data_IF_533399629961
#
_entry.id   IF_533399629961
#
_cell.length_a   1.000
_cell.length_b   1.000
_cell.length_c   1.000
_cell.angle_alpha   90.00
_cell.angle_beta   90.00
_cell.angle_gamma   90.00
#
_symmetry.space_group_name_H-M   'P 1'
#
loop_
_entity.id
_entity.type
_entity.pdbx_description
1 polymer ?
#
# COMPACT_ATOMS: atom_id res chain seq x y z
N UNK A 1 -5.33 3.81 -19.38
CA UNK A 1 -4.65 2.38 -19.53
C UNK A 1 -2.93 2.82 -18.53
N UNK A 2 -3.15 2.85 -16.64
CA UNK A 2 -1.98 3.50 -16.34
C UNK A 2 -0.39 2.23 -16.73
N UNK A 3 0.22 2.57 -17.50
CA UNK A 3 1.37 1.45 -18.26
C UNK A 3 1.95 1.51 -17.11
N UNK A 4 2.25 2.14 -15.94
CA UNK A 4 2.73 1.96 -14.99
C UNK A 4 2.97 0.56 -13.88
N UNK A 5 2.30 0.26 -13.66
CA UNK A 5 1.55 -0.90 -13.11
C UNK A 5 2.00 -1.94 -14.03
N UNK A 6 2.75 -2.67 -13.47
CA UNK A 6 3.07 -4.07 -14.12
C UNK A 6 4.34 -4.63 -13.73
N UNK A 7 4.86 -5.75 -13.83
CA UNK A 7 5.19 -6.81 -13.11
C UNK A 7 7.22 -6.02 -13.10
N UNK A 8 7.84 -6.10 -12.30
CA UNK A 8 8.69 -5.36 -12.02
C UNK A 8 9.82 -5.94 -12.79
N UNK A 9 10.45 -5.56 -13.86
CA UNK A 9 11.57 -5.90 -14.30
C UNK A 9 13.01 -5.03 -14.64
N UNK A 10 13.31 -3.73 -13.95
CA UNK A 10 14.16 -2.79 -13.48
C UNK A 10 13.87 -2.87 -11.68
N UNK A 11 15.35 -2.87 -11.25
CA UNK A 11 15.44 -2.49 -10.08
C UNK A 11 14.97 -1.09 -9.58
N UNK A 12 14.40 -0.14 -9.82
CA UNK A 12 13.24 1.16 -9.73
C UNK A 12 12.08 0.14 -9.03
N UNK A 13 11.39 -0.80 -10.24
CA UNK A 13 10.33 -1.11 -10.33
C UNK A 13 10.13 -2.11 -9.17
N UNK A 14 11.75 -2.84 -8.66
CA UNK A 14 11.74 -3.72 -7.57
C UNK A 14 11.25 -3.16 -6.19
N UNK A 15 12.19 -2.25 -6.18
CA UNK A 15 12.18 -0.86 -5.34
C UNK A 15 10.90 -0.39 -4.25
N UNK A 16 10.28 -0.29 -6.12
CA UNK A 16 8.72 0.35 -5.83
C UNK A 16 8.05 -0.77 -4.91
N UNK A 17 7.68 -2.06 -5.74
CA UNK A 17 7.14 -2.98 -5.21
C UNK A 17 7.48 -3.09 -3.43
N UNK A 18 8.33 -3.27 -3.33
CA UNK A 18 9.00 -2.92 -1.82
C UNK A 18 8.41 -1.94 -1.00
N UNK A 19 8.83 -0.68 -1.77
CA UNK A 19 7.83 0.31 -0.73
C UNK A 19 6.83 -0.19 -0.63
N UNK A 20 5.65 -0.58 -1.41
CA UNK A 20 4.29 -0.59 -1.56
C UNK A 20 4.08 -2.12 -0.36
N UNK A 21 5.21 -2.55 -0.54
CA UNK A 21 5.02 -4.02 0.37
C UNK A 21 4.97 -3.55 2.08
N UNK A 22 6.21 -2.82 2.11
CA UNK A 22 5.90 -2.21 3.69
C UNK A 22 4.85 -1.12 3.74
N UNK A 23 4.12 -0.31 2.54
CA UNK A 23 3.35 0.67 3.17
C UNK A 23 1.83 -0.02 3.38
N UNK A 24 1.53 -1.36 2.79
CA UNK A 24 0.61 -2.17 3.37
C UNK A 24 0.74 -2.71 4.58
N UNK A 25 2.38 -3.03 4.97
CA UNK A 25 2.84 -3.87 6.22
C UNK A 25 2.27 -2.29 7.19
N UNK A 26 2.45 -1.46 7.11
CA UNK A 26 2.13 -0.13 7.78
C UNK A 26 1.02 -0.05 8.40
N UNK A 27 0.31 -0.09 6.78
CA UNK A 27 -1.49 0.35 7.51
C UNK A 27 -2.18 -1.10 7.76
N UNK A 28 -1.60 -2.44 7.87
CA UNK A 28 -2.00 -3.71 8.64
C UNK A 28 -1.58 -3.13 9.82
N UNK A 29 -0.47 -2.72 10.17
CA UNK A 29 -0.24 -2.55 11.82
C UNK A 29 -1.09 -1.60 12.42
N UNK A 30 -1.95 -0.45 11.90
CA UNK A 30 -2.75 0.52 12.25
C UNK A 30 -4.42 0.09 12.66
N UNK A 31 -4.29 -1.42 12.41
CA UNK A 31 -5.61 -2.22 12.88
C UNK A 31 -5.50 -2.33 14.53
N UNK A 32 -4.42 -2.88 14.39
CA UNK A 32 -4.67 -3.26 16.20
C UNK A 32 -3.80 -2.19 17.11
N UNK A 33 -2.99 -2.12 16.39
CA UNK A 33 -2.15 -0.54 17.01
C UNK A 33 -2.62 0.84 16.48
N UNK A 34 -2.43 1.94 17.53
CA UNK A 34 -3.10 3.60 17.35
C UNK A 34 -1.78 4.15 16.13
N UNK A 35 -2.59 4.89 15.45
CA UNK A 35 -2.03 5.62 14.65
C UNK A 35 -0.73 6.36 15.35
N UNK A 36 0.09 6.97 14.83
CA UNK A 36 0.76 8.19 15.28
C UNK A 36 0.39 9.65 15.12
N UNK A 37 0.91 10.83 14.85
CA UNK A 37 0.50 11.70 14.43
C UNK A 37 1.19 11.88 12.66
N UNK A 38 2.58 10.89 12.55
CA UNK A 38 3.27 10.90 11.46
C UNK A 38 2.76 9.99 10.42
N UNK A 39 1.99 9.10 11.00
CA UNK A 39 1.34 7.64 10.50
C UNK A 39 0.62 8.64 8.53
N UNK A 40 -0.79 8.96 8.70
CA UNK A 40 -1.11 9.42 8.05
C UNK A 40 -0.26 10.26 6.25
N UNK A 41 0.57 11.03 7.28
CA UNK A 41 1.95 11.82 6.24
C UNK A 41 2.80 10.66 5.66
N UNK A 42 3.23 9.68 6.33
CA UNK A 42 4.16 8.47 5.66
C UNK A 42 3.39 8.10 4.46
N UNK A 43 2.25 7.35 5.01
CA UNK A 43 1.30 6.62 4.23
C UNK A 43 1.17 7.59 2.96
N UNK A 44 0.66 8.75 2.86
CA UNK A 44 0.79 9.94 1.63
C UNK A 44 1.92 9.63 1.03
N UNK A 45 2.64 10.16 2.06
CA UNK A 45 4.20 10.28 1.06
C UNK A 45 4.79 8.90 0.16
N UNK A 46 4.60 8.13 0.99
CA UNK A 46 5.17 6.98 0.13
C UNK A 46 4.09 6.96 -1.01
N UNK A 47 2.76 6.41 -1.09
CA UNK A 47 1.74 6.30 -2.06
C UNK A 47 2.02 7.52 -3.45
N UNK A 48 2.29 8.50 -3.14
CA UNK A 48 2.82 9.72 -4.20
C UNK A 48 4.06 9.32 -5.04
N UNK A 49 4.72 8.75 -4.21
CA UNK A 49 6.41 8.30 -4.46
C UNK A 49 6.19 7.36 -5.19
N UNK A 50 5.44 6.61 -4.88
CA UNK A 50 5.52 5.12 -5.18
C UNK A 50 4.73 5.23 -6.51
N UNK A 51 3.73 6.60 -7.13
CA UNK A 51 3.01 6.61 -8.06
C UNK A 51 3.70 7.39 -9.22
N UNK A 52 4.83 7.64 -8.59
CA UNK A 52 5.52 8.80 -9.57
C UNK A 52 6.38 7.67 -10.78
N UNK A 53 6.48 7.32 -11.76
CA UNK A 53 6.84 6.79 -12.47
C UNK A 53 8.59 6.64 -12.61
N UNK A 54 8.80 7.95 -12.69
CA UNK A 54 10.08 8.62 -12.75
C UNK A 54 11.16 8.74 -11.59
N UNK A 55 10.68 8.31 -10.70
CA UNK A 55 10.83 8.07 -8.80
C UNK A 55 12.08 7.07 -9.08
N UNK A 56 13.63 7.72 -8.98
CA UNK A 56 14.97 7.17 -8.83
C UNK A 56 14.82 6.75 -7.71
N UNK A 57 15.60 4.76 -8.22
CA UNK A 57 15.34 3.79 -6.71
C UNK A 57 16.06 4.21 -5.50
N UNK A 58 17.14 5.44 -5.43
CA UNK A 58 17.58 5.41 -4.58
C UNK A 58 16.35 6.51 -3.09
N UNK A 59 15.62 6.99 -4.47
CA UNK A 59 14.24 7.88 -3.59
C UNK A 59 13.45 7.00 -2.89
N UNK A 60 13.43 6.34 -3.87
CA UNK A 60 12.18 4.90 -3.30
C UNK A 60 12.64 3.95 -2.21
N UNK A 61 14.30 3.75 -2.09
CA UNK A 61 14.54 3.21 -1.21
C UNK A 61 14.78 4.21 0.07
N UNK A 62 15.26 4.84 0.16
CA UNK A 62 14.99 6.11 1.43
C UNK A 62 13.58 5.84 1.84
N UNK A 63 12.69 5.96 1.34
CA UNK A 63 11.41 6.69 1.31
C UNK A 63 10.91 4.89 2.00
N UNK A 64 11.48 3.60 1.43
CA UNK A 64 10.90 2.63 2.55
C UNK A 64 11.64 2.73 4.03
N UNK A 65 12.63 3.18 3.91
CA UNK A 65 13.20 3.15 5.31
C UNK A 65 12.95 4.15 5.95
N UNK A 66 11.89 4.86 5.88
CA UNK A 66 10.94 6.28 6.57
C UNK A 66 9.93 5.05 6.71
N UNK A 67 8.98 4.73 5.93
CA UNK A 67 7.81 3.85 6.37
C UNK A 67 8.31 2.58 7.16
N UNK A 68 9.28 1.60 7.13
CA UNK A 68 9.89 0.62 7.98
C UNK A 68 9.77 1.44 9.39
N UNK A 69 10.50 3.03 9.58
CA UNK A 69 10.22 3.28 11.22
C UNK A 69 9.31 3.48 11.51
N UNK A 70 8.43 4.47 10.66
CA UNK A 70 6.81 4.44 11.15
C UNK A 70 6.07 3.32 11.79
N UNK A 71 6.48 2.16 10.79
CA UNK A 71 5.87 0.85 11.18
C UNK A 71 5.83 0.47 12.65
N UNK A 72 7.75 0.52 12.95
CA UNK A 72 8.17 0.50 13.94
C UNK A 72 7.57 1.07 15.44
N UNK A 73 7.06 2.40 15.00
CA UNK A 73 6.79 3.61 15.74
C UNK A 73 5.02 3.12 16.20
N UNK A 74 4.60 2.82 15.43
CA UNK A 74 3.33 1.89 15.52
C UNK A 74 3.17 0.67 16.19
N UNK A 75 3.89 -0.38 15.85
CA UNK A 75 4.14 -1.52 16.50
C UNK A 75 4.89 -1.92 17.17
N UNK A 76 5.86 -1.03 18.05
CA UNK A 76 7.23 -1.40 18.41
C UNK A 76 7.15 -3.08 19.25
N UNK A 77 6.35 -3.56 19.72
CA UNK A 77 6.19 -4.35 20.30
C UNK A 77 6.42 -5.96 19.24
N UNK A 78 5.86 -5.89 18.31
CA UNK A 78 5.81 -6.60 17.26
C UNK A 78 7.56 -6.69 16.62
N UNK A 79 8.36 -5.38 16.05
CA UNK A 79 9.56 -5.68 15.97
C UNK A 79 10.58 -6.45 16.74
N UNK A 80 10.51 -6.72 18.28
CA UNK A 80 10.89 -7.52 19.00
C UNK A 80 10.37 -9.38 19.13
N UNK A 81 8.86 -9.20 18.96
CA UNK A 81 8.07 -10.15 18.91
C UNK A 81 8.88 -11.84 18.35
N UNK A 82 8.72 -12.27 19.35
CA UNK A 82 9.59 -14.03 18.92
C UNK A 82 8.25 -14.99 18.27
N UNK A 83 7.01 -14.53 18.67
CA UNK A 83 6.18 -15.32 18.34
C UNK A 83 5.15 -14.55 17.28
N UNK A 84 5.85 -14.97 15.81
CA UNK A 84 5.39 -13.80 14.52
C UNK A 84 4.12 -14.60 14.33
N UNK A 85 3.30 -13.33 14.70
CA UNK A 85 1.42 -13.17 13.98
C UNK A 85 1.08 -13.14 12.84
N UNK A 86 2.58 -12.50 11.65
CA UNK A 86 2.31 -11.87 10.57
C UNK A 86 1.60 -10.61 10.05
N UNK A 87 0.89 -10.09 11.39
CA UNK A 87 -0.04 -8.69 11.43
C UNK A 87 1.13 -7.47 10.62
N UNK A 88 2.06 -7.67 11.07
CA UNK A 88 3.42 -6.33 10.87
C UNK A 88 4.11 -6.60 9.30
N UNK A 89 4.08 -8.16 8.99
CA UNK A 89 4.85 -8.11 7.83
C UNK A 89 4.29 -7.36 6.38
N UNK A 90 5.25 -7.45 5.98
CA UNK A 90 5.33 -6.58 4.57
C UNK A 90 4.90 -7.58 3.78
N UNK A 91 4.16 -6.60 2.79
CA UNK A 91 3.14 -7.94 1.78
C UNK A 91 4.18 -7.68 0.60
N UNK A 92 4.13 -9.39 0.34
CA UNK A 92 4.99 -9.56 -0.88
C UNK A 92 4.20 -9.05 -2.41
N UNK A 93 4.80 -8.31 -3.02
CA UNK A 93 4.30 -7.98 -4.51
C UNK A 93 4.25 -9.27 -5.45
N UNK A 94 5.05 -9.36 -4.80
CA UNK A 94 5.02 -11.58 -5.74
C UNK A 94 3.73 -12.08 -6.57
N UNK A 95 3.29 -12.07 -4.89
CA UNK A 95 2.20 -12.85 -4.68
C UNK A 95 0.60 -12.06 -5.50
N UNK A 96 0.88 -10.86 -5.90
CA UNK A 96 -0.35 -9.75 -6.76
C UNK A 96 0.53 -10.20 -8.15
N UNK A 97 1.56 -10.34 -8.76
CA UNK A 97 1.80 -10.63 -9.87
C UNK A 97 1.21 -11.86 -10.32
N UNK A 98 1.28 -12.67 -9.25
CA UNK A 98 1.22 -14.65 -9.50
C UNK A 98 -0.22 -14.63 -9.50
N UNK A 99 -1.06 -13.52 -8.99
CA UNK A 99 -2.92 -13.64 -8.55
C UNK A 99 -3.14 -14.02 -10.16
N UNK A 100 -4.57 -15.03 -9.93
CA UNK A 100 -5.20 -15.04 -11.21
C UNK A 100 -5.40 -13.82 -11.67
N UNK A 101 -5.85 -13.40 -12.91
CA UNK A 101 -6.16 -12.20 -14.00
C UNK A 101 -7.06 -11.34 -13.30
N UNK A 102 -8.22 -11.85 -13.33
CA UNK A 102 -9.59 -11.14 -12.81
C UNK A 102 -8.81 -10.36 -11.47
N UNK A 103 -8.38 -11.31 -10.34
CA UNK A 103 -8.01 -10.71 -9.39
C UNK A 103 -6.98 -9.63 -8.99
N UNK A 104 -6.17 -10.29 -10.01
CA UNK A 104 -4.92 -9.41 -10.28
C UNK A 104 -5.24 -7.71 -10.60
N UNK A 105 -6.61 -7.53 -11.82
CA UNK A 105 -6.93 -6.51 -12.29
C UNK A 105 -7.60 -6.02 -11.53
N UNK A 106 -8.73 -6.16 -10.54
CA UNK A 106 -8.97 -5.81 -9.42
C UNK A 106 -8.08 -4.89 -8.15
N UNK A 107 -7.08 -5.94 -8.34
CA UNK A 107 -6.07 -5.37 -7.02
C UNK A 107 -5.42 -4.07 -7.65
N UNK A 108 -4.85 -3.94 -8.74
CA UNK A 108 -4.47 -3.17 -9.90
C UNK A 108 -5.15 -1.73 -9.99
N UNK A 109 -6.71 -2.12 -10.04
CA UNK A 109 -7.52 -0.81 -10.29
C UNK A 109 -7.45 -0.44 -9.03
N UNK A 110 -7.60 -1.17 -7.94
CA UNK A 110 -7.58 -0.59 -6.20
C UNK A 110 -6.52 0.35 -5.99
N UNK A 111 -4.92 -0.44 -6.50
CA UNK A 111 -3.82 0.58 -6.29
C UNK A 111 -3.48 1.53 -6.94
N UNK A 112 -4.35 1.92 -8.21
CA UNK A 112 -4.80 3.48 -9.02
C UNK A 112 -5.67 4.34 -8.53
N UNK A 113 -6.66 3.47 -8.04
CA UNK A 113 -7.89 4.17 -7.13
C UNK A 113 -6.44 5.34 -5.48
N UNK A 114 -6.06 4.65 -4.86
CA UNK A 114 -5.28 4.43 -3.89
C UNK A 114 -3.91 5.71 -4.39
N UNK A 115 -3.83 5.71 -5.28
CA UNK A 115 -2.52 6.79 -6.03
C UNK A 115 -2.77 7.69 -6.42
N UNK A 116 -4.05 7.80 -6.83
CA UNK A 116 -5.00 9.29 -7.38
C UNK A 116 -4.96 9.80 -6.24
N UNK A 117 -5.77 9.05 -4.92
CA UNK A 117 -6.03 9.91 -3.61
C UNK A 117 -5.03 10.36 -2.84
N UNK A 118 -4.33 9.68 -3.04
CA UNK A 118 -3.10 10.02 -2.44
C UNK A 118 -2.65 11.59 -2.84
N UNK A 119 -2.73 11.52 -4.20
CA UNK A 119 -2.03 12.79 -4.97
C UNK A 119 -3.01 13.73 -4.33
N UNK A 120 -4.47 14.04 -4.36
CA UNK A 120 -5.34 14.12 -4.20
C UNK A 120 -5.30 15.38 -2.82
N UNK A 121 -4.17 15.20 -2.19
CA UNK A 121 -4.50 15.85 -0.79
C UNK A 121 -5.73 14.96 0.01
N UNK A 122 -5.59 14.18 0.06
CA UNK A 122 -6.93 13.26 1.13
C UNK A 122 -7.39 13.90 2.30
N UNK A 123 -8.67 13.99 2.41
CA UNK A 123 -9.44 14.65 3.58
C UNK A 123 -9.36 13.10 4.82
N UNK A 124 -10.61 13.19 5.81
CA UNK A 124 -10.37 12.40 6.84
C UNK A 124 -11.33 10.74 5.60
N UNK A 125 -12.10 11.04 4.98
CA UNK A 125 -12.59 9.90 4.91
C UNK A 125 -12.21 9.40 3.30
N UNK A 126 -11.24 10.41 2.57
CA UNK A 126 -10.64 9.30 1.55
C UNK A 126 -9.03 8.42 2.21
N UNK A 127 -8.65 9.03 3.55
CA UNK A 127 -7.76 8.42 4.40
C UNK A 127 -7.91 7.04 4.41
N UNK A 128 -9.40 7.13 5.15
CA UNK A 128 -9.73 5.79 5.83
C UNK A 128 -9.98 4.67 4.23
N UNK A 129 -10.42 5.34 3.59
CA UNK A 129 -10.23 4.30 2.15
C UNK A 129 -8.86 3.78 1.65
N UNK A 130 -7.65 4.30 2.20
CA UNK A 130 -6.74 4.23 1.35
C UNK A 130 -6.37 3.18 2.52
N UNK A 131 -6.74 3.29 3.73
CA UNK A 131 -6.11 2.35 4.57
C UNK A 131 -6.91 1.36 4.26
N UNK A 132 -8.23 0.91 4.06
CA UNK A 132 -9.10 0.01 4.21
C UNK A 132 -8.41 -1.22 2.78
N UNK A 133 -7.77 -0.03 1.63
CA UNK A 133 -7.86 -0.37 -0.03
C UNK A 133 -6.34 -0.78 0.13
N UNK A 134 -5.76 -0.87 1.23
CA UNK A 134 -4.10 -0.82 1.31
C UNK A 134 -3.89 -2.53 2.09
N UNK A 135 -5.33 -2.81 3.72
CA UNK A 135 -5.33 -3.77 4.07
C UNK A 135 -5.55 -4.80 2.88
N UNK A 136 -7.08 -4.47 2.20
CA UNK A 136 -7.56 -5.54 1.48
C UNK A 136 -6.63 -6.12 -0.07
N UNK A 137 -5.45 -5.40 -0.13
CA UNK A 137 -4.73 -5.66 -0.94
C UNK A 137 -3.83 -6.63 -0.57
N UNK A 138 -3.71 -6.95 1.08
CA UNK A 138 -2.76 -8.10 1.28
C UNK A 138 -3.39 -9.20 1.34
N UNK A 139 -4.75 -9.06 1.45
CA UNK A 139 -6.16 -10.10 1.54
C UNK A 139 -6.37 -10.96 0.40
N UNK A 140 -6.29 -12.05 1.05
CA UNK A 140 -6.71 -13.35 -0.08
C UNK A 140 -7.68 -13.43 -0.46
N UNK A 141 -8.92 -11.80 -1.07
CA UNK A 141 -10.11 -11.92 -1.24
C UNK A 141 -10.47 -12.20 -2.75
N UNK A 142 -11.68 -13.01 -2.95
CA UNK A 142 -12.21 -13.20 -4.24
C UNK A 142 -12.59 -11.94 -5.01
N UNK A 143 -12.82 -12.25 -6.40
CA UNK A 143 -13.89 -10.86 -7.39
C UNK A 143 -15.27 -9.84 -6.24
N UNK A 144 -15.89 -10.77 -5.99
CA UNK A 144 -17.10 -10.72 -4.90
C UNK A 144 -16.87 -9.83 -3.48
N UNK A 145 -15.95 -10.19 -2.79
CA UNK A 145 -15.40 -9.17 -2.14
C UNK A 145 -14.05 -7.75 -2.88
N UNK A 146 -13.71 -8.15 -3.14
CA UNK A 146 -12.24 -7.12 -4.14
C UNK A 146 -13.83 -5.96 -4.85
N UNK A 147 -14.85 -6.33 -4.98
CA UNK A 147 -15.03 -5.36 -6.41
C UNK A 147 -15.95 -4.34 -5.76
N UNK A 148 -16.69 -4.27 -4.77
CA UNK A 148 -17.09 -3.61 -3.64
C UNK A 148 -16.18 -2.45 -3.08
N UNK A 149 -15.30 -3.03 -2.80
CA UNK A 149 -14.19 -2.01 -2.31
C UNK A 149 -13.28 -1.30 -3.61
N UNK A 150 -13.02 -1.73 -4.60
CA UNK A 150 -12.15 -1.25 -5.94
C UNK A 150 -13.04 0.14 -6.15
N UNK A 151 -14.52 -0.16 -6.17
CA UNK A 151 -15.95 0.65 -6.66
C UNK A 151 -15.62 2.04 -5.88
N UNK A 152 -15.85 1.34 -4.46
CA UNK A 152 -15.62 2.55 -3.40
C UNK A 152 -14.59 3.42 -3.58
N UNK A 153 -13.57 2.78 -3.94
CA UNK A 153 -11.96 3.79 -3.70
C UNK A 153 -12.06 4.66 -5.34
N UNK A 154 -12.77 3.72 -6.20
CA UNK A 154 -12.69 4.68 -7.52
C UNK A 154 -13.55 5.68 -7.53
N UNK A 155 -14.73 5.60 -6.62
CA UNK A 155 -16.34 6.46 -6.77
C UNK A 155 -15.46 7.51 -5.53
N UNK A 156 -14.61 7.34 -4.63
CA UNK A 156 -14.00 8.32 -3.78
C UNK A 156 -12.78 9.30 -4.45
N UNK A 157 -12.71 8.87 -5.76
CA UNK A 157 -12.13 9.93 -6.53
C UNK A 157 -12.25 10.95 -7.67
N UNK A 158 -13.61 10.22 -7.59
CA UNK A 158 -14.48 11.23 -8.77
C UNK A 158 -15.30 12.19 -7.75
N UNK A 159 -15.36 12.67 -6.25
CA UNK A 159 -16.02 13.40 -5.83
C UNK A 159 -14.75 14.48 -5.08
#
# INVERSE_FOLDING_TARGET
>A
MNQFLSAPVTDAQRQRDALLGVLVGLARSTVNEPKTEDTDRVLTSGLRLAADPDAAEDALRRMYHIVETEKHRVAPNCAICTMRCGNTDNYDLARLWAAPEDIRTLKLRLLAAVFRLAQGRPDARAQEVIDQALFVLAEDWDEELLAPVVKRAEDCCAG
#
